data_IF_054923092857
#
_entry.id   IF_054923092857
#
_cell.length_a   1.000
_cell.length_b   1.000
_cell.length_c   1.000
_cell.angle_alpha   90.00
_cell.angle_beta   90.00
_cell.angle_gamma   90.00
#
_symmetry.space_group_name_H-M   'P 1'
#
loop_
_entity.id
_entity.type
_entity.pdbx_description
1 polymer ?
#
# COMPACT_ATOMS: atom_id res chain seq x y z
N UNK A 1 0.86 1.92 6.54
CA UNK A 1 1.59 0.50 6.95
C UNK A 1 2.06 0.91 8.08
N UNK A 2 2.67 2.55 8.82
CA UNK A 2 3.26 2.34 9.77
C UNK A 2 2.43 2.06 11.43
N UNK A 3 0.87 2.82 11.02
CA UNK A 3 -0.02 2.61 11.84
C UNK A 3 -0.22 1.57 12.42
N UNK A 4 -0.54 0.41 11.18
CA UNK A 4 -1.02 -1.05 11.83
C UNK A 4 0.40 -1.83 12.45
N UNK A 5 1.31 -1.15 11.88
CA UNK A 5 2.28 -2.08 12.92
C UNK A 5 2.55 -1.48 14.51
N UNK A 6 2.11 0.06 14.52
CA UNK A 6 2.24 0.44 16.19
C UNK A 6 0.45 -0.53 16.88
N UNK A 7 -0.03 -1.04 16.02
CA UNK A 7 -1.27 -1.51 16.85
C UNK A 7 -0.45 -3.05 16.82
N UNK A 8 -0.39 -3.50 15.73
CA UNK A 8 0.28 -4.74 16.15
C UNK A 8 1.17 -4.70 17.08
N UNK A 9 2.41 -4.17 17.78
CA UNK A 9 3.39 -4.25 18.16
C UNK A 9 3.18 -3.95 19.71
N UNK A 10 1.66 -3.35 19.74
CA UNK A 10 0.76 -3.21 20.97
C UNK A 10 0.69 -4.21 21.79
N UNK A 11 -0.17 -4.71 20.97
CA UNK A 11 -0.74 -5.81 21.00
C UNK A 11 0.16 -6.93 21.53
N UNK A 12 1.34 -7.21 20.49
CA UNK A 12 2.29 -8.62 20.61
C UNK A 12 2.83 -8.14 22.51
N UNK A 13 3.21 -7.05 22.35
CA UNK A 13 3.65 -6.54 23.95
C UNK A 13 3.21 -6.98 24.91
N UNK A 14 1.62 -6.57 24.97
CA UNK A 14 0.55 -6.68 25.70
C UNK A 14 0.66 -8.58 25.76
N UNK A 15 0.59 -9.56 24.86
CA UNK A 15 -0.03 -10.61 24.99
C UNK A 15 1.81 -11.32 25.73
N UNK A 16 2.94 -10.67 25.76
CA UNK A 16 4.33 -10.64 25.95
C UNK A 16 4.38 -10.79 27.66
N UNK A 17 3.72 -9.58 27.80
CA UNK A 17 3.44 -9.11 29.20
C UNK A 17 2.73 -9.82 30.10
N UNK A 18 1.41 -10.60 29.30
CA UNK A 18 0.51 -11.43 29.90
C UNK A 18 1.19 -12.38 30.32
N UNK A 19 1.73 -13.26 29.49
CA UNK A 19 2.94 -14.15 29.50
C UNK A 19 3.98 -14.66 30.97
N UNK A 20 4.13 -13.25 31.11
CA UNK A 20 5.78 -13.24 32.00
C UNK A 20 5.19 -12.95 33.03
N UNK A 21 3.92 -12.74 33.33
CA UNK A 21 3.06 -12.22 34.64
C UNK A 21 4.14 -10.69 35.07
N UNK A 22 4.01 -9.97 34.65
CA UNK A 22 5.26 -8.51 34.79
C UNK A 22 4.18 -7.58 34.69
N UNK A 23 4.10 -6.83 36.36
CA UNK A 23 3.37 -6.25 36.70
C UNK A 23 3.89 -4.61 35.95
N UNK A 24 2.78 -4.43 34.79
CA UNK A 24 3.15 -3.41 34.24
C UNK A 24 3.32 -1.67 35.04
N UNK A 25 2.09 -1.80 36.03
CA UNK A 25 2.31 -1.15 37.33
C UNK A 25 3.14 -0.87 38.42
N UNK A 26 4.26 -2.00 38.07
CA UNK A 26 5.36 -1.78 39.40
C UNK A 26 6.11 -0.94 39.03
N UNK A 27 7.14 -0.43 39.91
CA UNK A 27 8.12 0.68 39.78
C UNK A 27 9.13 0.56 39.07
N UNK A 28 9.38 -0.88 38.88
CA UNK A 28 10.36 -0.95 37.86
C UNK A 28 10.36 -1.02 36.75
N UNK A 29 11.36 -0.57 36.16
CA UNK A 29 11.18 -0.75 34.35
C UNK A 29 11.06 -1.83 33.86
N UNK A 30 10.09 -2.33 33.05
CA UNK A 30 10.30 -3.66 32.44
C UNK A 30 10.93 -3.27 30.62
N UNK A 31 11.39 -4.48 31.05
CA UNK A 31 12.71 -4.60 29.80
C UNK A 31 11.99 -5.34 28.92
N UNK A 32 11.56 -4.82 27.13
CA UNK A 32 10.93 -6.08 26.32
C UNK A 32 12.10 -5.64 24.83
N UNK A 33 11.67 -6.81 24.51
CA UNK A 33 12.63 -6.93 23.37
C UNK A 33 12.25 -5.82 21.89
N UNK A 34 13.49 -6.07 21.68
CA UNK A 34 13.98 -4.97 20.20
C UNK A 34 13.07 -5.40 19.40
N UNK A 35 11.81 -4.86 18.42
CA UNK A 35 11.07 -4.71 17.48
C UNK A 35 11.97 -4.77 16.11
N UNK A 36 12.00 -5.61 15.39
CA UNK A 36 11.94 -5.33 13.47
C UNK A 36 10.96 -5.48 13.20
N UNK A 37 10.34 -4.23 13.21
CA UNK A 37 9.13 -3.87 11.79
C UNK A 37 9.81 -4.14 10.38
N UNK A 38 9.94 -5.16 9.91
CA UNK A 38 10.01 -5.48 8.27
C UNK A 38 8.29 -5.75 7.63
N UNK A 39 7.89 -4.81 6.43
CA UNK A 39 6.98 -5.18 5.60
C UNK A 39 7.60 -5.83 4.76
N UNK A 40 6.97 -6.60 3.57
CA UNK A 40 7.06 -7.37 2.12
C UNK A 40 5.93 -6.41 1.79
N UNK A 41 6.55 -5.63 0.51
CA UNK A 41 5.79 -4.79 -0.82
C UNK A 41 5.29 -6.02 -1.51
N UNK A 42 4.06 -6.15 -2.01
CA UNK A 42 4.08 -7.07 -3.23
C UNK A 42 3.21 -6.12 -4.38
N UNK A 43 2.98 -4.72 -4.04
CA UNK A 43 1.91 -3.94 -4.70
C UNK A 43 2.36 -3.35 -6.40
N UNK A 44 0.98 -3.14 -7.07
CA UNK A 44 1.59 -2.23 -8.42
C UNK A 44 2.06 -1.44 -8.82
N UNK A 45 2.17 -0.21 -7.40
CA UNK A 45 2.98 0.66 -7.74
C UNK A 45 4.55 0.79 -7.77
N UNK A 46 5.08 1.01 -9.44
CA UNK A 46 6.87 1.23 -8.95
C UNK A 46 7.22 1.80 -7.68
N UNK A 47 7.67 0.81 -6.55
CA UNK A 47 8.25 1.10 -5.12
C UNK A 47 9.59 0.58 -5.45
N UNK A 48 10.65 1.53 -4.47
CA UNK A 48 12.34 1.07 -4.70
C UNK A 48 12.23 -0.37 -3.78
N UNK A 49 13.46 -0.45 -3.77
CA UNK A 49 13.72 -2.32 -3.83
C UNK A 49 13.59 -1.80 -2.07
N UNK A 50 14.27 -1.01 -1.51
CA UNK A 50 14.23 -0.97 0.18
C UNK A 50 13.87 0.64 0.36
N UNK A 51 13.10 0.65 1.26
CA UNK A 51 12.36 2.29 1.98
C UNK A 51 12.50 2.11 3.44
N UNK A 52 12.38 3.16 3.92
CA UNK A 52 12.03 3.16 5.72
C UNK A 52 11.05 4.30 5.68
N UNK A 53 9.76 3.65 5.91
CA UNK A 53 8.55 4.09 6.53
C UNK A 53 8.43 4.73 7.70
N UNK A 54 8.36 5.93 8.05
CA UNK A 54 8.21 6.38 9.25
C UNK A 54 6.89 6.54 9.95
N UNK A 55 6.17 6.26 11.23
CA UNK A 55 5.16 6.66 11.86
C UNK A 55 4.91 8.58 11.40
N UNK A 56 5.85 8.79 11.86
CA UNK A 56 5.54 10.82 12.02
C UNK A 56 5.01 10.99 10.98
N UNK A 57 5.29 10.32 9.57
CA UNK A 57 4.63 11.05 8.32
C UNK A 57 3.08 10.73 8.51
N UNK A 58 2.42 9.89 9.30
CA UNK A 58 1.11 9.83 9.32
C UNK A 58 0.32 10.77 9.63
N UNK A 59 1.07 11.73 10.50
CA UNK A 59 0.80 12.49 11.48
C UNK A 59 0.29 14.16 10.78
N UNK A 60 -1.31 14.48 10.92
CA UNK A 60 -1.32 15.45 10.34
C UNK A 60 -0.33 17.19 10.92
N UNK A 61 0.02 17.34 12.23
CA UNK A 61 0.52 18.41 12.76
C UNK A 61 2.37 17.88 12.52
N UNK A 62 2.87 18.26 11.58
CA UNK A 62 4.15 18.03 10.76
C UNK A 62 4.91 19.46 11.62
N UNK A 63 4.78 20.25 12.24
CA UNK A 63 5.09 21.49 12.67
C UNK A 63 6.10 20.78 14.02
N UNK A 64 5.56 20.36 14.89
CA UNK A 64 6.00 19.88 15.98
C UNK A 64 6.18 18.26 15.89
N UNK A 65 8.11 18.00 16.49
CA UNK A 65 8.21 16.48 17.12
C UNK A 65 7.49 15.77 17.46
N UNK A 66 7.04 15.16 16.79
CA UNK A 66 6.63 13.41 17.39
C UNK A 66 7.26 13.37 19.20
N UNK A 67 6.53 12.67 19.54
CA UNK A 67 6.81 12.05 20.89
C UNK A 67 6.67 10.77 20.64
N UNK A 68 6.30 9.95 19.64
CA UNK A 68 6.30 8.36 18.77
C UNK A 68 6.98 8.37 18.05
N UNK A 69 7.69 7.56 17.65
CA UNK A 69 8.06 6.82 16.54
C UNK A 69 8.40 5.86 16.27
N UNK A 70 8.06 5.44 15.10
CA UNK A 70 8.51 3.94 14.96
C UNK A 70 8.88 4.11 13.00
N UNK A 71 9.93 2.87 12.74
CA UNK A 71 10.25 3.23 11.69
C UNK A 71 9.96 1.23 11.02
N UNK A 72 9.40 1.49 9.71
CA UNK A 72 9.02 0.21 9.26
C UNK A 72 10.15 0.33 7.97
N UNK A 73 10.72 -1.05 7.73
CA UNK A 73 11.24 -1.33 6.57
C UNK A 73 10.94 -2.01 5.76
N UNK A 74 10.53 -1.58 4.73
CA UNK A 74 9.62 -1.95 3.52
C UNK A 74 10.65 -2.63 2.38
N UNK A 75 10.48 -4.26 2.13
CA UNK A 75 11.14 -4.66 1.37
C UNK A 75 10.06 -4.88 0.00
N UNK A 76 10.90 -4.84 -0.84
CA UNK A 76 10.12 -4.70 -2.27
C UNK A 76 10.05 -6.61 -2.87
N UNK A 77 8.91 -7.13 -2.53
CA UNK A 77 9.36 -8.35 -3.52
C UNK A 77 8.69 -8.49 -4.60
N UNK A 78 8.60 -8.03 -5.58
CA UNK A 78 7.76 -7.89 -6.73
C UNK A 78 9.13 -8.92 -7.33
N UNK A 79 8.53 -9.25 -8.70
CA UNK A 79 9.48 -10.34 -9.23
C UNK A 79 10.79 -9.60 -9.81
N UNK A 80 11.51 -10.45 -9.64
CA UNK A 80 12.90 -9.63 -10.34
C UNK A 80 13.94 -8.20 -9.17
N UNK A 81 13.21 -7.97 -7.93
CA UNK A 81 13.66 -7.19 -6.75
C UNK A 81 14.16 -7.82 -5.70
N UNK A 82 14.86 -7.43 -5.12
CA UNK A 82 15.68 -7.80 -3.75
C UNK A 82 16.13 -9.01 -3.88
N UNK A 83 16.84 -9.53 -5.25
CA UNK A 83 17.29 -10.69 -5.62
C UNK A 83 18.53 -11.46 -4.38
N UNK A 84 18.83 -11.16 -3.29
CA UNK A 84 20.21 -11.42 -2.72
C UNK A 84 18.99 -12.02 -1.30
N UNK A 85 17.64 -10.87 -1.11
CA UNK A 85 16.48 -11.80 -0.27
C UNK A 85 15.77 -12.85 -0.80
N UNK A 86 15.97 -13.02 -1.92
CA UNK A 86 14.82 -14.05 -2.75
C UNK A 86 16.10 -15.59 -2.70
N UNK A 87 17.16 -15.19 -2.99
CA UNK A 87 18.47 -16.47 -3.02
C UNK A 87 18.42 -16.88 -1.89
N UNK A 88 18.22 -16.76 -0.88
CA UNK A 88 18.38 -16.97 0.90
C UNK A 88 17.02 -16.90 1.44
N UNK A 89 16.04 -17.27 0.42
CA UNK A 89 14.57 -17.22 1.12
C UNK A 89 13.65 -17.86 -0.02
N UNK A 90 13.63 -19.08 -0.59
CA UNK A 90 13.19 -19.96 -1.42
C UNK A 90 11.84 -19.75 -1.88
N UNK A 91 10.94 -19.56 -0.36
CA UNK A 91 9.86 -19.63 -0.03
C UNK A 91 9.41 -18.01 -0.41
N UNK A 92 9.91 -17.22 -0.29
CA UNK A 92 9.98 -15.82 -0.99
C UNK A 92 9.91 -15.96 -2.42
N UNK A 93 11.11 -16.43 -2.80
CA UNK A 93 11.44 -15.94 -4.31
C UNK A 93 10.50 -16.70 -4.96
N UNK A 94 9.37 -18.04 -4.69
CA UNK A 94 8.10 -18.21 -5.14
C UNK A 94 7.48 -17.99 -5.07
N UNK A 95 7.10 -17.07 -3.56
CA UNK A 95 5.86 -16.47 -3.49
C UNK A 95 5.41 -15.05 -4.51
N UNK A 96 6.57 -14.39 -5.11
CA UNK A 96 6.73 -13.96 -5.90
C UNK A 96 6.08 -13.97 -7.40
N UNK A 97 6.56 -15.15 -7.71
CA UNK A 97 5.53 -15.64 -9.32
C UNK A 97 4.78 -16.10 -9.20
N UNK A 98 4.23 -16.31 -7.96
CA UNK A 98 2.56 -17.22 -7.49
C UNK A 98 1.61 -15.61 -7.26
N UNK A 99 2.18 -14.68 -6.73
CA UNK A 99 1.09 -13.62 -6.70
C UNK A 99 0.85 -12.46 -7.76
N UNK A 100 1.92 -12.39 -9.12
CA UNK A 100 2.26 -12.06 -10.39
C UNK A 100 1.06 -12.76 -10.97
N UNK A 101 1.25 -14.66 -10.96
CA UNK A 101 0.09 -15.46 -11.86
C UNK A 101 -0.79 -15.43 -11.47
N UNK A 102 -1.10 -15.21 -9.98
CA UNK A 102 -2.86 -15.23 -9.67
C UNK A 102 -3.33 -13.68 -9.91
N UNK A 103 -2.43 -12.78 -10.08
CA UNK A 103 -2.90 -11.29 -10.48
C UNK A 103 -3.26 -11.30 -12.36
N UNK A 104 -2.30 -11.78 -12.90
CA UNK A 104 -2.24 -12.09 -14.38
C UNK A 104 -4.09 -12.64 -14.90
N UNK A 105 -3.78 -13.91 -14.15
CA UNK A 105 -5.65 -14.54 -14.11
C UNK A 105 -6.52 -13.84 -13.70
N UNK A 106 -6.24 -12.77 -12.64
CA UNK A 106 -7.94 -12.41 -12.29
C UNK A 106 -7.82 -11.06 -13.25
N UNK A 107 -7.06 -10.96 -13.93
CA UNK A 107 -6.79 -9.38 -14.97
C UNK A 107 -7.70 -9.99 -16.02
N UNK A 108 -7.63 -11.45 -16.17
CA UNK A 108 -8.22 -12.10 -17.61
C UNK A 108 -9.81 -12.50 -17.67
N UNK A 109 -10.21 -12.30 -16.37
CA UNK A 109 -11.78 -13.31 -15.81
C UNK A 109 -12.63 -12.19 -15.14
N UNK A 110 -14.04 -12.88 -15.84
CA UNK A 110 -15.11 -12.19 -14.45
C UNK A 110 -14.89 -12.93 -13.55
N UNK A 111 -14.89 -14.29 -13.44
CA UNK A 111 -15.10 -15.36 -12.23
C UNK A 111 -13.74 -15.43 -11.67
N UNK A 112 -14.33 -14.46 -10.44
CA UNK A 112 -12.90 -14.39 -9.39
C UNK A 112 -12.26 -15.52 -9.08
N UNK A 113 -13.25 -16.87 -8.32
CA UNK A 113 -13.02 -18.27 -7.66
C UNK A 113 -12.64 -18.96 -8.65
N UNK A 114 -12.79 -19.00 -9.77
CA UNK A 114 -12.21 -19.74 -11.21
C UNK A 114 -11.19 -19.43 -11.54
N UNK A 115 -10.73 -18.19 -11.59
CA UNK A 115 -9.48 -17.91 -11.77
C UNK A 115 -8.42 -18.07 -10.78
N UNK A 116 -8.87 -17.90 -9.43
CA UNK A 116 -7.77 -18.29 -8.55
C UNK A 116 -6.94 -19.56 -8.80
N UNK A 117 -8.16 -20.30 -9.13
CA UNK A 117 -8.66 -21.80 -8.98
C UNK A 117 -7.00 -22.17 -10.15
N UNK A 118 -7.27 -21.76 -11.05
CA UNK A 118 -6.29 -21.97 -11.99
C UNK A 118 -5.61 -21.45 -11.83
N UNK A 119 -4.80 -20.18 -11.47
CA UNK A 119 -3.47 -19.72 -11.20
C UNK A 119 -2.74 -20.47 -10.44
N UNK A 120 -3.79 -21.53 -9.16
CA UNK A 120 -3.07 -22.07 -8.16
C UNK A 120 -2.45 -23.35 -8.82
N UNK A 121 -3.18 -23.74 -9.46
CA UNK A 121 -3.17 -25.11 -10.29
C UNK A 121 -1.78 -25.07 -11.25
N UNK A 122 -1.93 -24.01 -11.91
CA UNK A 122 -0.80 -23.49 -12.60
C UNK A 122 0.49 -23.32 -11.64
N UNK A 123 0.37 -22.85 -10.93
CA UNK A 123 1.53 -22.85 -9.81
C UNK A 123 1.93 -24.09 -9.25
N UNK A 124 1.16 -25.15 -9.49
CA UNK A 124 1.51 -26.40 -8.77
C UNK A 124 1.96 -27.29 -10.06
N UNK A 125 1.71 -27.08 -10.62
CA UNK A 125 2.21 -27.81 -12.12
C UNK A 125 3.60 -27.22 -12.43
N UNK A 126 4.27 -26.11 -12.19
CA UNK A 126 5.41 -25.40 -12.89
C UNK A 126 6.42 -25.19 -11.26
N UNK A 127 6.00 -26.19 -10.52
CA UNK A 127 6.38 -26.36 -9.07
C UNK A 127 7.04 -24.83 -8.04
N UNK A 128 6.04 -24.25 -8.15
CA UNK A 128 5.98 -22.64 -7.61
C UNK A 128 4.79 -22.71 -6.46
N UNK A 129 5.73 -22.97 -5.13
CA UNK A 129 4.83 -22.93 -3.82
C UNK A 129 3.90 -24.15 -3.61
N UNK A 130 4.54 -25.47 -4.79
CA UNK A 130 3.84 -26.66 -4.82
C UNK A 130 3.65 -27.41 -3.90
N UNK A 131 4.34 -27.95 -3.13
CA UNK A 131 3.75 -28.29 -1.93
C UNK A 131 2.96 -27.81 -0.67
N UNK A 132 3.66 -26.41 -0.18
CA UNK A 132 2.41 -25.20 0.08
C UNK A 132 1.04 -25.42 -0.19
N UNK A 133 0.91 -24.93 -1.49
CA UNK A 133 -0.31 -25.08 -2.09
C UNK A 133 -1.29 -26.04 -2.38
N UNK A 134 -0.46 -27.28 -2.41
CA UNK A 134 -1.07 -28.41 -2.23
C UNK A 134 -2.15 -29.01 -0.90
N UNK A 135 -1.09 -28.33 0.20
CA UNK A 135 -1.30 -28.44 1.27
C UNK A 135 -2.65 -27.65 1.81
N UNK A 136 -1.90 -26.21 1.62
CA UNK A 136 -3.01 -25.08 2.70
C UNK A 136 -4.25 -24.54 1.45
N UNK A 137 -4.21 -25.06 0.19
CA UNK A 137 -5.48 -24.63 -1.04
C UNK A 137 -6.60 -24.22 -0.38
N UNK A 138 -7.14 -24.52 0.36
CA UNK A 138 -8.45 -24.18 0.82
C UNK A 138 -8.30 -22.83 1.84
N UNK A 139 -7.08 -22.38 2.35
CA UNK A 139 -7.26 -21.63 3.61
C UNK A 139 -6.09 -20.28 2.96
N UNK A 140 -5.34 -20.89 1.57
CA UNK A 140 -4.80 -19.46 0.56
C UNK A 140 -6.34 -18.93 0.38
N UNK A 141 -6.72 -20.01 -1.09
CA UNK A 141 -7.90 -19.87 -1.06
C UNK A 141 -9.07 -18.62 -0.62
N UNK A 142 -9.53 -18.59 0.57
CA UNK A 142 -9.88 -18.27 1.53
C UNK A 142 -9.63 -16.95 2.12
N UNK A 143 -8.24 -16.83 2.05
CA UNK A 143 -7.13 -15.90 2.41
C UNK A 143 -7.52 -15.00 1.59
N UNK A 144 -6.97 -15.21 0.44
CA UNK A 144 -6.92 -14.26 -0.80
C UNK A 144 -8.43 -13.72 -1.31
N UNK A 145 -9.69 -14.68 -1.03
CA UNK A 145 -10.40 -14.01 -1.36
C UNK A 145 -11.52 -13.48 -0.20
N UNK A 146 -10.70 -13.34 1.32
CA UNK A 146 -11.04 -12.77 2.38
C UNK A 146 -10.13 -10.81 2.17
N UNK A 147 -9.18 -11.45 1.58
CA UNK A 147 -8.33 -10.06 1.54
C UNK A 147 -9.08 -9.02 0.44
N UNK A 148 -9.46 -10.04 -0.08
CA UNK A 148 -10.31 -9.19 -0.97
C UNK A 148 -12.49 -9.24 -0.87
N UNK A 149 -12.22 -8.51 0.47
CA UNK A 149 -13.78 -8.06 0.33
C UNK A 149 -13.63 -6.71 -0.54
N UNK A 150 -13.99 -6.66 -2.01
CA UNK A 150 -14.54 -6.34 -3.25
C UNK A 150 -15.03 -4.57 -2.59
N UNK A 151 -15.89 -5.09 -1.53
CA UNK A 151 -16.85 -3.70 -1.71
C UNK A 151 -16.24 -2.90 -0.19
N UNK A 152 -15.26 -3.34 0.38
CA UNK A 152 -14.28 -2.76 1.43
C UNK A 152 -12.77 -2.24 0.68
N UNK A 153 -12.21 -2.85 -0.50
CA UNK A 153 -11.05 -2.42 -0.68
C UNK A 153 -11.87 -1.95 -1.89
N UNK A 154 -12.85 -1.75 -2.86
CA UNK A 154 -13.18 -0.85 -3.74
C UNK A 154 -13.72 0.80 -3.47
N UNK A 155 -14.52 0.72 -2.05
CA UNK A 155 -15.23 1.70 -1.00
C UNK A 155 -13.75 2.00 -0.80
N UNK A 156 -12.43 1.77 -0.21
CA UNK A 156 -11.14 2.61 0.22
C UNK A 156 -10.26 3.24 -0.78
N UNK A 157 -10.27 2.32 -2.14
CA UNK A 157 -9.86 2.82 -3.43
C UNK A 157 -10.39 3.90 -4.02
N UNK A 158 -12.00 3.82 -4.16
CA UNK A 158 -13.05 5.04 -4.48
C UNK A 158 -12.74 6.33 -4.04
N UNK A 159 -12.51 6.00 -2.36
CA UNK A 159 -12.42 7.44 -1.54
C UNK A 159 -10.95 7.81 -1.41
N UNK A 160 -9.93 7.17 -1.84
CA UNK A 160 -8.24 7.68 -1.80
C UNK A 160 -8.07 8.06 -3.34
N UNK A 161 -9.18 8.09 -4.23
CA UNK A 161 -9.15 8.22 -5.68
C UNK A 161 -9.74 9.63 -5.91
N UNK A 162 -11.35 9.86 -5.04
CA UNK A 162 -11.81 10.98 -5.29
C UNK A 162 -10.77 11.82 -4.24
N UNK A 163 -9.84 11.70 -3.47
CA UNK A 163 -9.61 12.37 -2.60
C UNK A 163 -7.71 12.90 -3.29
N UNK A 164 -7.30 11.75 -4.53
CA UNK A 164 -6.30 12.17 -5.06
C UNK A 164 -6.57 13.27 -6.27
N UNK A 165 -7.72 12.64 -6.81
CA UNK A 165 -8.29 13.51 -7.72
C UNK A 165 -8.97 14.90 -7.27
N UNK A 166 -9.43 15.23 -6.26
CA UNK A 166 -9.47 16.62 -5.67
C UNK A 166 -7.91 17.42 -5.52
N UNK A 167 -6.88 16.61 -4.64
CA UNK A 167 -6.17 17.47 -4.63
C UNK A 167 -5.14 17.92 -5.93
N UNK A 168 -4.88 16.79 -7.07
CA UNK A 168 -4.31 17.05 -8.04
C UNK A 168 -5.66 18.19 -8.82
N UNK A 169 -6.83 18.25 -8.74
CA UNK A 169 -8.02 19.42 -9.48
C UNK A 169 -7.59 20.88 -8.41
N UNK A 170 -7.09 20.28 -7.37
CA UNK A 170 -7.20 22.12 -6.48
C UNK A 170 -6.05 22.73 -6.87
N UNK A 171 -4.53 21.42 -7.55
CA UNK A 171 -3.48 22.18 -7.20
C UNK A 171 -3.14 22.87 -9.00
N UNK A 172 -4.39 21.97 -9.98
CA UNK A 172 -3.63 22.41 -11.61
C UNK A 172 -4.72 23.30 -11.06
N UNK A 173 -5.76 23.60 -10.80
CA UNK A 173 -6.28 25.10 -10.68
C UNK A 173 -5.84 26.06 -10.26
N UNK A 174 -4.90 25.75 -8.77
CA UNK A 174 -3.94 27.32 -8.26
C UNK A 174 -2.93 27.56 -9.34
N UNK A 175 -2.08 26.27 -10.49
CA UNK A 175 -1.26 26.46 -11.25
C UNK A 175 -1.90 27.24 -12.04
N UNK A 176 -2.91 27.26 -12.69
CA UNK A 176 -3.87 27.73 -13.69
C UNK A 176 -4.04 29.66 -13.66
N UNK A 177 -4.35 29.44 -12.20
CA UNK A 177 -4.50 30.42 -11.87
C UNK A 177 -3.09 31.73 -11.81
N UNK A 178 -2.17 31.03 -11.57
CA UNK A 178 -0.30 31.73 -11.69
C UNK A 178 0.06 32.19 -13.24
N UNK A 179 -0.45 31.05 -14.02
CA UNK A 179 0.00 31.23 -15.27
C UNK A 179 -1.10 31.87 -15.99
N UNK A 180 -2.12 32.39 -16.03
CA UNK A 180 -3.06 33.80 -16.18
C UNK A 180 -2.99 34.82 -15.39
N UNK A 181 -1.89 34.82 -14.65
CA UNK A 181 -1.44 36.09 -13.35
C UNK A 181 -0.40 36.65 -14.48
N UNK A 182 0.62 35.71 -14.48
CA UNK A 182 2.02 35.63 -14.81
C UNK A 182 1.70 36.88 -16.30
N UNK A 183 1.00 36.07 -17.28
CA UNK A 183 0.53 36.15 -18.62
C UNK A 183 -0.88 37.39 -18.69
N UNK A 184 -0.96 38.31 -17.75
CA UNK A 184 -1.73 39.33 -17.23
C UNK A 184 -2.93 38.66 -18.36
N UNK A 185 -3.75 37.84 -18.30
CA UNK A 185 -4.99 37.00 -19.29
C UNK A 185 -5.55 36.72 -18.15
N UNK A 186 -6.44 38.18 -17.46
CA UNK A 186 -7.51 38.38 -16.70
C UNK A 186 -8.85 37.99 -16.63
N UNK A 187 -8.80 38.33 -18.07
CA UNK A 187 -10.57 38.33 -19.09
C UNK A 187 -10.40 36.56 -18.74
N UNK A 188 -9.61 35.94 -19.60
CA UNK A 188 -9.40 34.31 -19.45
C UNK A 188 -9.33 33.75 -17.95
N UNK A 189 -9.49 34.47 -17.27
CA UNK A 189 -9.54 33.78 -15.95
C UNK A 189 -11.25 34.29 -15.74
N UNK A 190 -11.67 34.92 -16.04
CA UNK A 190 -13.23 35.30 -15.55
C UNK A 190 -13.91 34.73 -16.25
N UNK A 191 -13.66 34.36 -17.60
CA UNK A 191 -14.40 33.03 -18.20
C UNK A 191 -14.26 31.70 -17.97
N UNK A 192 -12.81 31.76 -17.51
CA UNK A 192 -12.71 30.11 -17.02
C UNK A 192 -13.46 29.77 -16.02
N UNK A 193 -13.90 30.80 -14.85
CA UNK A 193 -14.42 30.56 -13.41
C UNK A 193 -16.20 30.37 -14.59
N UNK A 194 -16.92 30.96 -15.26
CA UNK A 194 -18.21 30.93 -15.71
C UNK A 194 -18.28 29.55 -17.04
N UNK A 195 -17.38 29.63 -17.76
CA UNK A 195 -17.54 28.04 -18.48
C UNK A 195 -16.21 27.04 -18.72
N UNK A 196 -16.93 25.59 -18.02
CA UNK A 196 -16.06 24.38 -17.68
C UNK A 196 -15.20 24.40 -19.20
N UNK A 197 -15.52 24.31 -20.52
CA UNK A 197 -15.17 23.95 -21.58
C UNK A 197 -13.92 24.83 -21.69
N UNK A 198 -14.55 26.09 -21.92
CA UNK A 198 -12.86 26.86 -21.65
C UNK A 198 -12.48 26.75 -20.89
N UNK A 199 -12.34 26.35 -19.82
CA UNK A 199 -11.41 25.77 -18.67
C UNK A 199 -10.52 24.81 -18.84
N UNK A 200 -11.27 23.93 -19.56
CA UNK A 200 -10.59 22.65 -20.00
C UNK A 200 -9.44 23.34 -20.89
N UNK A 201 -9.92 23.90 -22.08
CA UNK A 201 -9.10 24.04 -23.11
C UNK A 201 -7.91 24.85 -22.56
N UNK A 202 -7.91 25.77 -21.76
CA UNK A 202 -6.60 26.59 -20.74
C UNK A 202 -5.96 25.23 -20.09
N UNK A 203 -6.58 24.25 -19.53
CA UNK A 203 -5.81 23.68 -18.99
C UNK A 203 -4.58 22.33 -19.88
N UNK A 204 -5.54 22.46 -20.79
CA UNK A 204 -4.89 21.84 -22.06
C UNK A 204 -3.60 22.74 -22.84
N UNK A 205 -3.62 23.93 -22.47
CA UNK A 205 -3.38 24.80 -23.52
C UNK A 205 -1.50 25.14 -22.46
N UNK A 206 -1.74 25.01 -20.83
CA UNK A 206 -0.92 24.92 -20.09
C UNK A 206 0.14 23.13 -19.94
N UNK A 207 -0.61 22.40 -20.30
CA UNK A 207 -0.25 21.21 -19.93
C UNK A 207 -0.61 20.92 -18.65
N UNK A 208 -1.40 21.54 -18.32
CA UNK A 208 -2.03 20.98 -16.58
C UNK A 208 -3.36 19.67 -16.53
#
# INVERSE_FOLDING_TARGET
MPVRFLIYLAEEYQKLLNKAERYIYGSKQVMLPTPQCIVFYNGEKEMPEEEILSLSDAFENQKVKASVELKVRMLNINYGKNRELMEKCHVLEEYAPFVETARQYVAESRDYQETLNLAIDYCIDHDVLSEFLQRYRAEVLGMLLEEFDVDKYERTIRKEGIEEGNERGTECSFKLVQKLQEQNRMEDLDRAVREPDYRKKLFGEFGL
#
